data_IF_980072849404
#
_entry.id   IF_980072849404
#
_cell.length_a   1.000
_cell.length_b   1.000
_cell.length_c   1.000
_cell.angle_alpha   90.00
_cell.angle_beta   90.00
_cell.angle_gamma   90.00
#
_symmetry.space_group_name_H-M   'P 1'
#
loop_
_entity.id
_entity.type
_entity.pdbx_description
1 polymer ?
#
# COMPACT_ATOMS: atom_id res chain seq x y z
N UNK A 1 -27.12 -11.74 15.78
CA UNK A 1 -26.17 -11.95 14.67
C UNK A 1 -24.95 -12.70 15.33
N UNK A 2 -24.84 -14.33 15.43
CA UNK A 2 -23.13 -14.81 15.73
C UNK A 2 -22.70 -14.71 14.56
N UNK A 3 -22.03 -13.74 14.56
CA UNK A 3 -20.75 -14.14 13.75
C UNK A 3 -19.62 -15.16 14.35
N UNK A 4 -19.39 -16.17 12.91
CA UNK A 4 -18.67 -17.12 13.84
C UNK A 4 -17.33 -17.13 13.71
N UNK A 5 -16.11 -17.14 14.95
CA UNK A 5 -15.12 -17.39 14.81
C UNK A 5 -14.16 -17.62 13.79
N UNK A 6 -14.89 -18.84 12.51
CA UNK A 6 -14.59 -18.75 11.50
C UNK A 6 -14.54 -17.88 10.49
N UNK A 7 -15.57 -17.38 10.35
CA UNK A 7 -15.63 -16.02 9.39
C UNK A 7 -14.72 -14.85 9.61
N UNK A 8 -14.44 -14.50 11.43
CA UNK A 8 -13.61 -13.83 11.58
C UNK A 8 -11.61 -14.00 11.05
N UNK A 9 -11.47 -15.31 11.22
CA UNK A 9 -10.44 -15.83 11.04
C UNK A 9 -10.19 -15.96 9.55
N UNK A 10 -10.63 -16.13 8.69
CA UNK A 10 -11.36 -16.41 7.34
C UNK A 10 -11.01 -14.73 6.61
N UNK A 11 -11.60 -14.07 7.32
CA UNK A 11 -11.48 -12.66 6.73
C UNK A 11 -10.08 -11.95 7.14
N UNK A 12 -9.84 -12.07 8.43
CA UNK A 12 -7.92 -11.97 8.58
C UNK A 12 -6.51 -12.53 7.65
N UNK A 13 -7.31 -13.58 7.59
CA UNK A 13 -6.02 -14.64 6.82
C UNK A 13 -6.10 -13.87 5.00
N UNK A 14 -7.56 -13.66 4.50
CA UNK A 14 -7.90 -13.18 3.36
C UNK A 14 -7.12 -11.78 3.37
N UNK A 15 -7.12 -10.74 4.17
CA UNK A 15 -6.35 -9.69 4.67
C UNK A 15 -5.07 -9.59 4.66
N UNK A 16 -4.42 -10.20 4.98
CA UNK A 16 -3.11 -10.54 4.99
C UNK A 16 -2.50 -10.59 3.99
N UNK A 17 -3.07 -11.58 3.07
CA UNK A 17 -3.15 -11.95 1.78
C UNK A 17 -3.02 -10.89 0.95
N UNK A 18 -3.96 -9.97 0.86
CA UNK A 18 -4.57 -8.77 0.33
C UNK A 18 -3.17 -7.57 0.26
N UNK A 19 -2.94 -7.86 1.56
CA UNK A 19 -1.91 -7.04 2.33
C UNK A 19 -0.98 -7.16 1.40
N UNK A 20 -0.28 -8.24 1.65
CA UNK A 20 1.08 -8.49 0.72
C UNK A 20 0.91 -7.75 -0.61
N UNK A 21 -0.14 -8.40 -1.16
CA UNK A 21 -0.57 -7.92 -2.67
C UNK A 21 -0.30 -6.57 -2.58
N UNK A 22 -0.73 -5.69 -2.39
CA UNK A 22 -1.08 -4.34 -1.95
C UNK A 22 0.38 -4.05 -1.92
N UNK A 23 1.18 -4.45 -0.97
CA UNK A 23 2.71 -4.21 -0.76
C UNK A 23 3.89 -4.15 -1.90
N UNK A 24 3.20 -5.56 -2.60
CA UNK A 24 4.20 -5.61 -3.93
C UNK A 24 3.70 -5.08 -4.93
N UNK A 25 2.41 -4.64 -5.16
CA UNK A 25 2.34 -3.70 -6.12
C UNK A 25 2.47 -2.00 -6.05
N UNK A 26 2.62 -1.74 -4.56
CA UNK A 26 2.73 -0.30 -4.63
C UNK A 26 4.27 -0.22 -4.72
N UNK A 27 5.01 -1.14 -4.14
CA UNK A 27 6.56 -1.30 -4.95
C UNK A 27 6.94 -1.20 -6.04
N UNK A 28 6.40 -2.11 -6.77
CA UNK A 28 6.31 -1.86 -8.42
C UNK A 28 6.07 -0.35 -8.90
N UNK A 29 4.71 0.08 -8.43
CA UNK A 29 4.79 0.95 -8.79
C UNK A 29 5.08 2.02 -8.73
N UNK A 30 5.82 2.64 -7.34
CA UNK A 30 7.06 3.26 -6.96
C UNK A 30 8.22 3.45 -7.86
N UNK A 31 8.55 1.97 -7.97
CA UNK A 31 9.52 1.85 -8.71
C UNK A 31 9.30 2.21 -10.10
N UNK A 32 8.01 2.00 -10.95
CA UNK A 32 7.62 2.42 -12.49
C UNK A 32 7.69 4.11 -12.10
N UNK A 33 7.72 4.76 -11.30
CA UNK A 33 7.70 5.95 -11.17
C UNK A 33 9.07 6.96 -11.24
N UNK A 34 9.96 5.87 -10.32
CA UNK A 34 11.11 6.22 -10.52
C UNK A 34 11.72 6.01 -11.64
N UNK A 35 11.29 4.99 -12.52
CA UNK A 35 12.02 5.17 -13.94
C UNK A 35 11.54 6.09 -14.87
N UNK A 36 10.49 6.68 -14.46
CA UNK A 36 9.97 7.46 -15.44
C UNK A 36 10.84 8.94 -15.76
N UNK A 37 11.10 9.38 -13.68
CA UNK A 37 11.64 10.74 -13.29
C UNK A 37 13.25 10.30 -13.81
N UNK A 38 13.78 9.31 -13.85
CA UNK A 38 15.24 8.99 -14.08
C UNK A 38 15.09 9.36 -15.61
N UNK A 39 14.56 8.42 -16.58
CA UNK A 39 14.11 8.58 -17.85
C UNK A 39 14.50 9.81 -18.11
N UNK A 40 13.19 10.46 -17.44
CA UNK A 40 12.62 11.75 -18.06
C UNK A 40 14.29 13.02 -17.37
N UNK A 41 15.09 12.86 -16.36
CA UNK A 41 15.69 13.45 -16.61
C UNK A 41 17.18 13.16 -17.63
N UNK A 42 16.96 12.03 -17.55
CA UNK A 42 18.26 11.87 -18.61
C UNK A 42 18.15 12.33 -20.13
N UNK A 43 16.44 12.84 -20.42
CA UNK A 43 16.12 13.37 -21.64
C UNK A 43 16.26 15.02 -21.11
N UNK A 44 16.00 15.28 -19.67
CA UNK A 44 16.15 16.59 -19.98
C UNK A 44 16.56 17.59 -20.87
N UNK A 45 18.23 17.08 -21.14
CA UNK A 45 19.38 18.00 -21.32
C UNK A 45 19.11 17.80 -23.44
N UNK A 46 18.46 17.43 -23.68
CA UNK A 46 18.15 17.11 -24.96
C UNK A 46 16.44 17.61 -25.74
N UNK A 47 16.12 18.24 -24.52
CA UNK A 47 14.17 18.76 -25.18
C UNK A 47 14.85 20.07 -25.55
N UNK A 48 14.36 20.68 -26.43
CA UNK A 48 14.66 21.71 -26.56
C UNK A 48 13.32 21.97 -27.80
N UNK A 49 13.45 23.38 -28.11
CA UNK A 49 12.10 24.20 -28.74
C UNK A 49 10.67 23.72 -28.41
N UNK A 50 9.60 23.83 -28.72
CA UNK A 50 8.40 23.78 -28.35
C UNK A 50 7.64 22.20 -27.78
N UNK A 51 8.30 20.90 -28.25
CA UNK A 51 8.54 20.11 -27.93
C UNK A 51 9.09 19.82 -26.42
N UNK A 52 10.35 20.13 -26.34
CA UNK A 52 10.62 20.52 -24.94
C UNK A 52 10.35 21.42 -23.85
N UNK A 53 9.31 21.93 -23.79
CA UNK A 53 8.66 23.05 -22.94
C UNK A 53 7.39 22.41 -22.80
N UNK A 54 6.57 21.53 -23.72
CA UNK A 54 5.52 20.56 -23.75
C UNK A 54 6.31 19.60 -22.85
N UNK A 55 7.33 18.46 -22.88
CA UNK A 55 7.82 17.73 -22.21
C UNK A 55 7.88 18.14 -20.94
N UNK A 56 8.99 19.26 -20.84
CA UNK A 56 9.00 19.69 -19.17
C UNK A 56 7.27 20.29 -18.45
N UNK A 57 6.36 20.66 -19.11
CA UNK A 57 5.34 20.60 -18.36
C UNK A 57 4.41 19.27 -17.93
N UNK A 58 4.53 18.22 -19.10
CA UNK A 58 3.97 16.71 -18.91
C UNK A 58 4.70 16.37 -17.43
N UNK A 59 6.54 16.53 -17.30
CA UNK A 59 6.81 16.06 -16.31
C UNK A 59 6.81 16.32 -15.16
N UNK A 60 6.25 18.02 -14.56
CA UNK A 60 5.61 18.47 -13.75
C UNK A 60 4.30 18.28 -13.06
N UNK A 61 3.77 17.98 -14.35
CA UNK A 61 2.70 17.70 -13.65
C UNK A 61 2.49 16.01 -13.27
N UNK A 62 3.31 14.77 -14.08
CA UNK A 62 3.47 13.82 -13.76
C UNK A 62 4.20 13.90 -12.43
N UNK A 63 5.06 14.52 -12.10
CA UNK A 63 6.23 14.25 -10.65
C UNK A 63 5.16 14.95 -9.65
N UNK A 64 4.07 15.91 -9.40
CA UNK A 64 2.95 15.69 -8.59
C UNK A 64 2.12 14.82 -8.62
N UNK A 65 1.51 14.34 -9.52
CA UNK A 65 0.42 13.37 -9.47
C UNK A 65 1.39 12.01 -8.84
N UNK A 66 2.56 11.73 -9.14
CA UNK A 66 3.06 10.77 -8.58
C UNK A 66 3.64 10.49 -7.07
N UNK A 67 3.84 11.87 -6.82
CA UNK A 67 3.98 12.23 -5.49
C UNK A 67 3.23 12.25 -4.43
N UNK A 68 1.47 12.90 -5.12
CA UNK A 68 0.43 12.43 -4.67
C UNK A 68 0.09 10.89 -4.53
N UNK A 69 0.50 9.83 -5.71
CA UNK A 69 0.26 8.86 -5.44
C UNK A 69 1.06 8.29 -4.52
N UNK A 70 2.45 7.81 -4.26
CA UNK A 70 2.65 7.31 -3.14
C UNK A 70 2.59 7.78 -1.64
N UNK A 71 2.38 9.03 -1.86
CA UNK A 71 1.78 9.32 -0.55
C UNK A 71 0.42 8.49 0.14
N UNK A 72 -0.38 8.30 -1.02
CA UNK A 72 -2.05 7.52 -0.90
C UNK A 72 -1.56 6.06 -0.53
N UNK A 73 -0.48 5.58 -1.52
CA UNK A 73 0.10 4.06 -1.01
C UNK A 73 0.88 3.99 -0.03
N UNK A 74 1.19 4.89 0.56
CA UNK A 74 2.04 4.55 1.88
C UNK A 74 1.03 4.86 3.23
N UNK A 75 0.15 5.38 2.62
CA UNK A 75 -1.24 5.82 3.60
C UNK A 75 -2.06 4.72 3.79
N UNK A 76 -2.16 3.59 3.30
CA UNK A 76 -3.44 2.50 2.35
C UNK A 76 -1.91 1.72 3.12
N UNK A 77 -1.01 1.41 3.04
CA UNK A 77 0.09 0.36 3.35
C UNK A 77 0.00 0.46 4.62
N UNK A 78 0.47 1.84 5.55
CA UNK A 78 -0.02 2.32 7.13
C UNK A 78 -1.45 1.55 7.60
N UNK A 79 -2.28 2.03 6.89
CA UNK A 79 -3.72 1.44 7.18
C UNK A 79 -3.87 -0.12 7.78
N UNK A 80 -3.34 -0.88 6.37
CA UNK A 80 -3.07 -2.23 5.93
C UNK A 80 -2.21 -2.63 7.55
N UNK A 81 -0.99 -2.32 7.79
CA UNK A 81 -0.51 -2.82 8.68
C UNK A 81 -1.31 -2.39 10.84
N UNK A 82 -2.27 -1.03 10.39
CA UNK A 82 -2.42 -0.94 11.68
C UNK A 82 -3.63 -1.82 11.89
N UNK A 83 -4.52 -2.04 11.17
CA UNK A 83 -5.69 -2.84 10.82
C UNK A 83 -4.97 -4.50 11.29
N UNK A 84 -3.96 -4.95 10.70
CA UNK A 84 -3.39 -6.46 10.77
C UNK A 84 -2.96 -6.41 11.89
N UNK A 85 -1.87 -5.52 12.68
CA UNK A 85 -2.12 -5.51 14.23
C UNK A 85 -2.89 -5.34 15.25
N UNK A 86 -4.29 -5.04 15.22
CA UNK A 86 -5.38 -5.03 15.71
C UNK A 86 -6.34 -6.35 15.75
N UNK A 87 -6.31 -6.87 14.71
CA UNK A 87 -6.77 -8.96 14.49
C UNK A 87 -5.57 -9.17 15.47
N UNK A 88 -4.31 -9.50 14.51
CA UNK A 88 -3.46 -10.47 15.71
C UNK A 88 -3.93 -10.09 17.56
N UNK A 89 -3.92 -9.21 17.92
CA UNK A 89 -3.75 -8.82 19.09
C UNK A 89 -5.50 -8.80 19.59
N UNK A 90 -6.65 -9.20 18.59
CA UNK A 90 -7.68 -9.63 19.06
C UNK A 90 -7.88 -10.92 19.37
N UNK A 91 -7.09 -11.68 17.99
CA UNK A 91 -7.15 -13.28 18.41
C UNK A 91 -6.23 -13.73 19.41
N UNK A 92 -5.10 -13.17 20.00
CA UNK A 92 -4.60 -13.60 21.11
C UNK A 92 -5.64 -13.33 22.41
N UNK A 93 -5.98 -12.19 22.42
CA UNK A 93 -7.00 -11.87 23.75
C UNK A 93 -8.31 -12.68 23.78
N UNK A 94 -8.68 -13.18 22.35
CA UNK A 94 -9.66 -14.22 22.47
C UNK A 94 -9.34 -15.79 22.61
N UNK A 95 -8.11 -15.66 22.08
CA UNK A 95 -7.15 -17.52 22.56
C UNK A 95 -7.39 -17.27 24.11
N UNK A 96 -6.82 -16.25 24.37
CA UNK A 96 -6.42 -16.26 26.42
C UNK A 96 -7.98 -16.40 27.25
N UNK A 97 -8.70 -15.80 26.15
CA UNK A 97 -10.75 -15.82 26.96
C UNK A 97 -11.03 -17.19 27.28
N UNK A 98 -10.95 -17.66 25.80
CA UNK A 98 -11.20 -19.25 25.72
C UNK A 98 -10.20 -20.12 26.70
N UNK A 99 -9.04 -19.93 26.49
CA UNK A 99 -8.66 -20.72 27.56
C UNK A 99 -8.70 -20.79 28.93
N UNK A 100 -8.74 -19.79 29.29
CA UNK A 100 -9.56 -19.17 30.97
C UNK A 100 -10.73 -19.67 31.24
N UNK A 101 -11.72 -19.95 29.93
CA UNK A 101 -13.23 -20.64 30.39
C UNK A 101 -12.81 -22.04 30.36
N UNK A 102 -11.75 -22.62 29.45
CA UNK A 102 -11.61 -24.00 29.86
C UNK A 102 -11.26 -24.33 30.42
N UNK A 103 -10.10 -24.33 31.47
CA UNK A 103 -9.63 -24.22 32.86
C UNK A 103 -10.60 -24.85 33.94
N UNK A 104 -11.80 -23.99 34.00
CA UNK A 104 -12.74 -24.30 35.11
C UNK A 104 -14.10 -25.23 34.53
#
# INVERSE_FOLDING_TARGET
>A
MKFSMAEMKTDAATLATEARNFERISGDLKNQIAKVESTASSLASQWRGQAGTAAQAALLRFHEAATKQIQELNDISTNIHAAGGQYAAADDQQHQALAAQMQF
#
